data_IF_560626228819
#
_entry.id   IF_560626228819
#
_cell.length_a   1.000
_cell.length_b   1.000
_cell.length_c   1.000
_cell.angle_alpha   90.00
_cell.angle_beta   90.00
_cell.angle_gamma   90.00
#
_symmetry.space_group_name_H-M   'P 1'
#
loop_
_entity.id
_entity.type
_entity.pdbx_description
1 polymer ?
#
# COMPACT_ATOMS: atom_id res chain seq x y z
N UNK A 1 7.21 -13.04 16.75
CA UNK A 1 6.53 -11.77 16.66
C UNK A 1 5.36 -11.27 16.05
N UNK A 2 3.82 -10.81 16.31
CA UNK A 2 3.20 -11.07 15.11
C UNK A 2 2.81 -9.32 15.12
N UNK A 3 3.87 -8.91 13.95
CA UNK A 3 3.88 -7.19 13.61
C UNK A 3 2.66 -6.48 13.40
N UNK A 4 1.79 -5.45 14.04
CA UNK A 4 0.79 -5.05 13.84
C UNK A 4 1.22 -3.76 13.09
N UNK A 5 0.34 -3.56 11.90
CA UNK A 5 0.55 -2.23 11.17
C UNK A 5 -1.28 -1.81 11.27
N UNK A 6 -0.97 -0.53 11.09
CA UNK A 6 -2.40 0.08 11.35
C UNK A 6 -1.88 0.82 9.89
N UNK A 7 -3.31 1.50 8.90
CA UNK A 7 -3.25 1.99 8.05
C UNK A 7 -3.79 3.71 8.39
N UNK A 8 -2.52 4.61 8.25
CA UNK A 8 -2.74 5.96 8.23
C UNK A 8 -2.14 6.62 7.48
N UNK A 9 -2.56 8.22 6.94
CA UNK A 9 -2.61 8.81 6.42
C UNK A 9 -1.53 9.08 5.75
N UNK A 10 -1.08 8.92 4.82
CA UNK A 10 0.52 9.23 3.58
C UNK A 10 0.62 10.94 3.67
N UNK A 11 1.72 11.01 3.00
CA UNK A 11 1.94 12.51 2.85
C UNK A 11 1.07 12.75 1.03
N UNK A 12 1.37 11.60 0.27
CA UNK A 12 0.53 11.72 -1.09
C UNK A 12 -0.84 11.89 -0.69
N UNK A 13 -1.66 11.23 0.43
CA UNK A 13 -3.30 11.21 0.85
C UNK A 13 -3.41 12.56 0.47
N UNK A 14 -2.78 13.17 1.56
CA UNK A 14 -2.85 14.55 2.27
C UNK A 14 -3.07 15.81 0.81
N UNK A 15 -1.46 15.80 0.16
CA UNK A 15 -1.17 16.49 -1.06
C UNK A 15 -2.65 16.17 -2.20
N UNK A 16 -3.40 15.01 -2.56
CA UNK A 16 -3.87 14.74 -3.65
C UNK A 16 -5.53 15.42 -3.15
N UNK A 17 -5.77 15.46 -1.55
CA UNK A 17 -6.91 15.62 -1.43
C UNK A 17 -7.36 17.49 -1.25
N UNK A 18 -5.81 18.07 -0.86
CA UNK A 18 -5.67 19.48 -0.56
C UNK A 18 -5.74 20.26 -2.42
N UNK A 19 -5.04 19.72 -2.94
CA UNK A 19 -5.01 20.20 -4.49
C UNK A 19 -6.62 19.74 -5.03
N UNK A 20 -7.39 18.91 -4.86
CA UNK A 20 -8.91 19.08 -5.24
C UNK A 20 -9.79 19.69 -4.32
N UNK A 21 -9.36 20.10 -3.20
CA UNK A 21 -9.66 21.42 -2.65
C UNK A 21 -9.56 22.88 -3.16
N UNK A 22 -7.94 22.86 -3.06
CA UNK A 22 -7.77 24.17 -3.65
C UNK A 22 -8.31 24.38 -5.11
N UNK A 23 -8.17 22.85 -6.30
CA UNK A 23 -9.07 23.27 -7.87
C UNK A 23 -10.34 23.79 -7.53
N UNK A 24 -10.56 23.09 -7.06
CA UNK A 24 -12.13 23.10 -6.47
C UNK A 24 -13.02 24.52 -6.17
N UNK A 25 -12.12 24.89 -5.04
CA UNK A 25 -12.04 26.60 -4.56
C UNK A 25 -11.57 27.75 -5.75
N UNK A 26 -10.60 27.55 -6.33
CA UNK A 26 -9.80 28.56 -7.73
C UNK A 26 -11.15 28.90 -8.70
N UNK A 27 -12.11 27.20 -8.92
CA UNK A 27 -13.32 26.97 -9.92
C UNK A 27 -14.28 27.80 -9.73
N UNK A 28 -14.78 27.76 -7.98
CA UNK A 28 -15.78 28.82 -7.77
C UNK A 28 -15.74 30.38 -7.51
N UNK A 29 -14.33 30.23 -7.28
CA UNK A 29 -14.02 32.12 -7.00
C UNK A 29 -13.95 32.83 -8.39
N UNK A 30 -13.53 32.10 -9.81
CA UNK A 30 -13.73 32.67 -10.90
C UNK A 30 -14.99 33.47 -11.43
N UNK A 31 -14.84 34.25 -12.02
CA UNK A 31 -16.60 34.81 -12.52
C UNK A 31 -17.09 33.67 -13.62
N UNK A 32 -17.21 32.41 -12.96
CA UNK A 32 -17.32 31.56 -14.80
C UNK A 32 -18.69 31.36 -15.05
N UNK A 33 -19.23 29.80 -15.72
CA UNK A 33 -20.56 29.57 -15.67
C UNK A 33 -21.10 28.75 -14.36
N UNK A 34 -22.10 28.42 -14.56
CA UNK A 34 -22.63 27.73 -13.28
C UNK A 34 -22.45 26.43 -13.17
N UNK A 35 -22.08 25.79 -14.51
CA UNK A 35 -22.03 24.86 -14.79
C UNK A 35 -20.37 24.35 -13.96
N UNK A 36 -19.33 25.33 -14.03
CA UNK A 36 -18.12 25.41 -13.80
C UNK A 36 -18.28 25.37 -12.31
N UNK A 37 -19.07 26.60 -11.21
CA UNK A 37 -18.76 26.45 -10.22
C UNK A 37 -19.68 25.38 -9.61
N UNK A 38 -20.46 24.36 -10.09
CA UNK A 38 -20.78 23.18 -9.89
C UNK A 38 -19.99 22.17 -9.84
N UNK A 39 -19.20 22.47 -10.75
CA UNK A 39 -17.73 21.22 -11.08
C UNK A 39 -16.85 21.93 -9.42
N UNK A 40 -16.41 22.89 -9.26
CA UNK A 40 -15.74 23.09 -8.68
C UNK A 40 -16.24 22.88 -6.88
N UNK A 41 -17.87 22.40 -6.39
CA UNK A 41 -17.91 22.24 -5.60
C UNK A 41 -18.09 21.10 -4.86
N UNK A 42 -18.55 19.97 -6.46
CA UNK A 42 -18.02 18.83 -6.60
C UNK A 42 -16.71 18.03 -6.82
N UNK A 43 -15.51 18.89 -6.84
CA UNK A 43 -14.04 18.74 -6.69
C UNK A 43 -13.38 19.17 -5.18
N UNK A 44 -14.61 20.00 -4.52
CA UNK A 44 -13.88 20.32 -2.62
C UNK A 44 -14.91 19.54 -2.19
N UNK A 45 -15.77 18.83 -2.27
CA UNK A 45 -16.63 17.34 -1.85
C UNK A 45 -15.69 16.39 -2.06
N UNK A 46 -15.36 15.60 -3.21
CA UNK A 46 -14.66 15.19 -3.70
C UNK A 46 -13.28 15.11 -2.35
N UNK A 47 -12.54 16.05 -2.78
CA UNK A 47 -11.21 16.39 -1.73
C UNK A 47 -11.39 16.59 -0.43
N UNK A 48 -12.76 16.72 -0.05
CA UNK A 48 -13.10 16.27 1.62
C UNK A 48 -13.42 14.78 1.99
N UNK A 49 -14.05 13.95 1.25
CA UNK A 49 -14.30 12.80 1.39
C UNK A 49 -13.05 11.72 1.39
N UNK A 50 -12.05 12.48 0.26
CA UNK A 50 -10.68 11.60 0.42
C UNK A 50 -9.89 11.80 1.19
N UNK A 51 -9.78 13.08 2.27
CA UNK A 51 -9.54 13.18 3.40
C UNK A 51 -9.86 12.45 4.16
N UNK A 52 -11.27 11.93 4.43
CA UNK A 52 -11.42 10.87 5.54
C UNK A 52 -11.39 9.56 5.66
N UNK A 53 -10.70 9.39 4.21
CA UNK A 53 -11.41 7.70 4.05
C UNK A 53 -9.96 7.51 3.48
N UNK A 54 -8.66 8.34 2.58
CA UNK A 54 -7.67 7.51 2.21
C UNK A 54 -7.06 7.69 3.26
N UNK A 55 -6.15 5.91 3.84
CA UNK A 55 -5.18 6.08 4.46
C UNK A 55 -4.33 4.91 4.01
N UNK A 56 -3.62 5.22 2.72
CA UNK A 56 -2.30 4.29 1.91
C UNK A 56 -1.25 4.19 2.64
N UNK A 57 -1.09 4.97 3.77
CA UNK A 57 0.68 4.77 4.60
C UNK A 57 0.56 3.63 5.75
N UNK A 58 1.40 2.92 6.04
CA UNK A 58 1.05 2.08 7.19
C UNK A 58 2.02 2.68 8.40
N UNK A 59 1.50 2.54 9.99
CA UNK A 59 2.58 2.76 10.98
C UNK A 59 2.45 1.15 11.58
N UNK A 60 3.52 0.95 12.18
CA UNK A 60 4.18 -0.37 13.08
C UNK A 60 3.52 0.59 14.75
N UNK A 61 2.31 -0.54 14.79
CA UNK A 61 1.76 0.51 16.57
C UNK A 61 2.84 0.00 17.50
N UNK A 62 3.96 -0.98 17.72
CA UNK A 62 4.72 -0.90 18.79
C UNK A 62 5.87 0.08 18.59
N UNK A 63 6.65 0.42 17.14
CA UNK A 63 7.50 1.22 17.11
C UNK A 63 6.96 2.76 16.95
N UNK A 64 5.84 3.05 16.23
CA UNK A 64 5.50 4.09 15.56
C UNK A 64 6.06 4.61 13.76
N UNK A 65 7.32 3.94 13.75
CA UNK A 65 8.05 3.98 12.34
C UNK A 65 6.46 3.86 11.11
N UNK A 66 6.79 4.71 9.94
CA UNK A 66 5.82 4.13 8.98
C UNK A 66 6.75 3.48 7.89
N UNK A 67 6.15 2.72 7.51
CA UNK A 67 5.86 2.17 6.67
C UNK A 67 5.40 2.01 5.36
N UNK A 68 6.03 1.63 4.00
CA UNK A 68 4.91 1.47 2.70
C UNK A 68 4.82 0.17 2.33
N UNK A 69 3.88 0.13 1.89
CA UNK A 69 3.16 -1.29 1.22
C UNK A 69 3.42 -1.44 -0.36
N UNK A 70 3.91 -2.50 -0.65
CA UNK A 70 3.70 -3.25 -1.20
C UNK A 70 3.29 -4.55 -1.49
N UNK A 71 1.93 -4.84 -2.72
CA UNK A 71 1.65 -6.07 -2.96
C UNK A 71 2.37 -7.10 -3.92
N UNK A 72 2.38 -8.45 -4.00
CA UNK A 72 2.50 -8.94 -5.61
C UNK A 72 1.66 -10.47 -5.16
N UNK A 73 0.73 -10.53 -6.28
CA UNK A 73 -0.02 -11.78 -6.62
C UNK A 73 0.54 -13.07 -7.32
N UNK A 74 0.53 -14.08 -7.26
CA UNK A 74 1.05 -15.22 -7.76
C UNK A 74 0.20 -16.23 -7.71
N UNK A 75 0.02 -17.31 -8.18
CA UNK A 75 -0.09 -18.48 -8.97
C UNK A 75 -0.36 -19.51 -7.47
N UNK A 76 -0.64 -20.55 -7.28
CA UNK A 76 -0.53 -21.32 -6.26
C UNK A 76 0.13 -22.40 -6.24
N UNK A 77 0.63 -22.69 -7.28
CA UNK A 77 2.20 -23.33 -7.42
C UNK A 77 3.43 -22.85 -7.09
N UNK A 78 2.96 -21.72 -6.61
CA UNK A 78 4.47 -20.27 -5.98
C UNK A 78 3.91 -20.77 -4.62
N UNK A 79 3.67 -21.62 -4.08
CA UNK A 79 3.55 -20.99 -2.80
C UNK A 79 4.86 -21.87 -1.52
N UNK A 80 5.16 -22.85 -1.79
CA UNK A 80 6.81 -23.67 -1.44
C UNK A 80 7.85 -22.70 -2.13
N UNK A 81 7.81 -22.22 -3.23
CA UNK A 81 8.99 -21.52 -3.38
C UNK A 81 9.24 -20.07 -2.65
N UNK A 82 8.08 -19.21 -2.71
CA UNK A 82 7.90 -18.30 -2.11
C UNK A 82 8.13 -18.26 -0.90
N UNK A 83 7.24 -19.35 0.14
CA UNK A 83 7.38 -19.60 1.67
C UNK A 83 9.02 -19.42 1.62
N UNK A 84 9.41 -20.72 1.48
CA UNK A 84 10.75 -20.54 1.61
C UNK A 84 12.44 -19.34 1.33
N UNK A 85 11.35 -18.46 0.59
CA UNK A 85 11.90 -17.56 -0.31
C UNK A 85 12.11 -16.56 0.81
N UNK A 86 11.15 -15.98 1.01
CA UNK A 86 10.70 -14.69 1.99
C UNK A 86 11.52 -15.21 3.52
N UNK A 87 11.51 -16.61 3.99
CA UNK A 87 12.13 -16.67 5.13
C UNK A 87 13.64 -16.55 5.46
N UNK A 88 14.38 -17.08 3.80
CA UNK A 88 15.77 -17.10 3.93
C UNK A 88 16.50 -16.10 3.12
N UNK A 89 15.86 -16.11 1.67
CA UNK A 89 16.53 -15.17 1.01
C UNK A 89 15.43 -14.74 -0.01
N UNK A 90 15.21 -13.66 0.76
CA UNK A 90 13.69 -12.70 -0.29
C UNK A 90 14.44 -12.32 -1.30
N UNK A 91 15.70 -11.94 -1.91
CA UNK A 91 15.94 -11.48 -3.29
C UNK A 91 15.68 -12.50 -4.06
N UNK A 92 15.46 -14.19 -3.71
CA UNK A 92 15.15 -14.98 -4.63
C UNK A 92 13.54 -15.19 -5.04
N UNK A 93 12.78 -14.36 -4.65
CA UNK A 93 11.30 -14.06 -5.35
C UNK A 93 11.74 -14.13 -6.84
N UNK A 94 10.68 -14.89 -7.58
CA UNK A 94 10.65 -14.42 -8.71
C UNK A 94 9.29 -13.60 -9.25
N UNK A 95 9.87 -12.50 -9.44
CA UNK A 95 8.88 -11.57 -10.00
C UNK A 95 8.15 -12.03 -11.63
N UNK A 96 9.39 -12.23 -11.91
CA UNK A 96 8.42 -12.75 -13.76
C UNK A 96 7.01 -13.60 -13.38
N UNK A 97 7.19 -14.26 -12.26
CA UNK A 97 5.73 -15.15 -11.96
C UNK A 97 4.69 -14.14 -11.50
N UNK A 98 4.57 -13.13 -10.80
CA UNK A 98 4.38 -12.14 -10.49
C UNK A 98 3.40 -11.88 -11.09
N UNK A 99 2.09 -11.59 -10.77
CA UNK A 99 0.77 -11.03 -11.52
C UNK A 99 0.28 -11.80 -12.32
N UNK A 100 0.56 -13.42 -12.62
CA UNK A 100 -0.09 -14.39 -13.26
C UNK A 100 -0.70 -15.63 -12.65
N UNK A 101 -1.21 -14.45 -11.54
CA UNK A 101 -2.94 -15.20 -10.83
C UNK A 101 -2.40 -14.74 -9.57
N UNK A 102 -3.57 -14.78 -8.58
CA UNK A 102 -4.04 -14.34 -7.44
C UNK A 102 -4.13 -15.27 -6.42
N UNK A 103 -3.93 -16.19 -6.74
CA UNK A 103 -4.11 -17.49 -5.24
C UNK A 103 -3.23 -16.93 -4.14
N UNK A 104 -2.08 -16.37 -3.95
CA UNK A 104 -1.13 -15.78 -3.14
C UNK A 104 -1.18 -14.61 -3.37
N UNK A 105 -0.84 -14.05 -2.07
CA UNK A 105 -0.59 -12.55 -1.84
C UNK A 105 0.42 -12.39 -1.16
N UNK A 106 1.90 -11.55 -1.63
CA UNK A 106 2.94 -11.16 -0.70
C UNK A 106 2.83 -10.07 -0.35
N UNK A 107 2.89 -9.73 1.35
CA UNK A 107 2.87 -7.95 1.76
C UNK A 107 4.03 -8.13 1.73
N UNK A 108 4.57 -7.03 1.06
CA UNK A 108 6.03 -6.36 1.81
C UNK A 108 5.49 -5.06 2.06
N UNK A 109 5.83 -4.90 3.26
CA UNK A 109 6.07 -3.94 4.27
C UNK A 109 7.87 -3.16 4.70
N UNK A 110 7.83 -1.82 4.30
CA UNK A 110 9.54 -1.30 3.91
C UNK A 110 9.30 0.10 4.35
N UNK A 111 10.69 0.36 5.00
CA UNK A 111 10.57 1.38 5.41
C UNK A 111 12.12 2.20 5.12
N UNK A 112 12.38 3.32 4.34
CA UNK A 112 13.81 3.35 4.21
C UNK A 112 14.35 4.18 5.39
N UNK A 113 13.80 5.02 6.65
CA UNK A 113 14.20 5.32 7.36
C UNK A 113 14.80 4.11 8.50
N UNK A 114 14.25 3.12 8.49
CA UNK A 114 14.50 1.99 9.52
C UNK A 114 15.15 1.48 8.74
N UNK A 115 15.55 1.20 7.56
CA UNK A 115 16.25 0.26 7.12
C UNK A 115 15.98 -1.19 7.06
N UNK A 116 14.69 -1.55 7.27
CA UNK A 116 13.40 -2.88 7.72
C UNK A 116 12.95 -2.99 6.55
N UNK A 117 12.26 -4.15 6.00
CA UNK A 117 11.63 -4.66 6.09
C UNK A 117 11.09 -6.02 6.14
N UNK A 118 9.47 -6.08 6.20
CA UNK A 118 8.54 -7.35 6.65
C UNK A 118 7.53 -7.86 5.58
N UNK A 119 8.25 -9.30 5.69
CA UNK A 119 7.40 -9.98 4.47
C UNK A 119 6.52 -11.13 5.13
N UNK A 120 5.03 -11.16 4.35
CA UNK A 120 4.33 -11.75 4.80
C UNK A 120 3.50 -12.40 3.48
N UNK A 121 3.04 -13.71 3.59
CA UNK A 121 2.37 -14.54 2.53
C UNK A 121 1.56 -14.94 2.92
N UNK A 122 0.22 -14.62 1.76
CA UNK A 122 -1.53 -14.51 2.02
C UNK A 122 -1.87 -15.90 1.05
N UNK A 123 -2.52 -16.61 1.62
CA UNK A 123 -3.37 -16.88 0.47
C UNK A 123 -4.79 -16.80 0.58
N UNK A 124 -5.03 -16.74 -0.98
CA UNK A 124 -6.25 -16.66 -1.30
C UNK A 124 -7.83 -18.00 -0.55
N UNK A 125 -8.69 -17.36 0.42
CA UNK A 125 -9.69 -18.22 1.07
C UNK A 125 -11.02 -17.80 0.08
N UNK A 126 -12.15 -18.41 0.10
CA UNK A 126 -13.34 -17.60 -0.25
C UNK A 126 -13.43 -16.30 0.17
N UNK A 127 -13.27 -15.68 -0.31
CA UNK A 127 -13.64 -13.85 -0.43
C UNK A 127 -12.53 -12.96 0.69
N UNK A 128 -11.63 -13.71 0.67
CA UNK A 128 -10.67 -13.20 1.75
C UNK A 128 -8.95 -13.45 1.58
N UNK A 129 -7.88 -13.02 1.71
CA UNK A 129 -6.50 -13.32 1.88
C UNK A 129 -6.43 -13.66 3.35
N UNK A 130 -6.06 -14.91 3.67
CA UNK A 130 -5.55 -15.32 5.10
C UNK A 130 -4.01 -15.64 5.39
N UNK A 131 -3.42 -15.24 6.23
CA UNK A 131 -2.03 -15.25 6.67
C UNK A 131 -1.92 -16.73 6.53
N UNK A 132 -0.64 -17.47 5.62
CA UNK A 132 -0.13 -18.55 5.37
C UNK A 132 1.24 -18.80 5.70
N UNK A 133 2.14 -17.76 6.06
CA UNK A 133 3.12 -18.11 6.64
C UNK A 133 3.30 -16.68 7.73
N UNK A 134 4.24 -16.82 9.13
CA UNK A 134 5.03 -15.40 9.95
C UNK A 134 5.25 -14.75 9.09
N UNK A 135 5.26 -13.67 9.93
CA UNK A 135 6.04 -12.30 9.21
C UNK A 135 7.70 -11.99 9.66
N UNK A 136 8.02 -11.85 8.46
CA UNK A 136 9.43 -12.24 8.26
C UNK A 136 10.67 -10.79 8.15
N UNK A 137 11.27 -10.86 8.92
CA UNK A 137 12.15 -9.28 8.89
C UNK A 137 13.03 -9.73 8.06
N UNK A 138 13.48 -9.00 7.60
CA UNK A 138 14.65 -8.38 6.29
C UNK A 138 15.10 -7.20 6.44
N UNK A 139 16.54 -7.13 6.28
CA UNK A 139 17.24 -5.70 5.59
C UNK A 139 16.65 -4.91 4.42
N UNK A 140 15.89 -4.00 3.90
CA UNK A 140 15.71 -3.34 2.96
C UNK A 140 16.25 -3.40 1.58
N UNK A 141 17.68 -3.82 1.90
CA UNK A 141 18.47 -3.87 0.64
C UNK A 141 18.54 -5.46 -0.03
N UNK A 142 18.26 -6.44 0.86
CA UNK A 142 17.80 -7.48 0.28
C UNK A 142 16.30 -7.87 0.02
N UNK A 143 15.07 -6.79 0.04
CA UNK A 143 14.10 -6.74 -0.69
C UNK A 143 14.04 -6.21 -1.54
N UNK A 144 14.83 -5.27 -2.44
CA UNK A 144 15.36 -4.01 -3.42
C UNK A 144 14.40 -4.20 -4.51
N UNK A 145 14.40 -5.63 -5.22
CA UNK A 145 13.62 -5.85 -6.32
C UNK A 145 12.25 -6.04 -5.82
N UNK A 146 12.01 -6.52 -4.60
CA UNK A 146 10.25 -6.43 -4.71
C UNK A 146 9.64 -4.97 -4.07
N UNK A 147 10.11 -3.80 -4.20
CA UNK A 147 9.82 -2.75 -3.22
C UNK A 147 10.38 -1.73 -4.91
N UNK A 148 10.80 -2.17 -5.82
CA UNK A 148 11.17 -1.09 -7.22
C UNK A 148 10.38 -1.33 -8.30
#
# INVERSE_FOLDING_TARGET
MEKNFISVRSAKDIIVSALLIILGSTLIALPTSAAINITGMFLIFAGLVLTLVLKTGHKDMETGVKYRKKEHYFQQAMHSSISSAIATKPEAVDLNEAEKGNALKLDVYYSKASGKAYLQLFEYVPYKYEPCSKVYEHEISRVAKLIN
#
